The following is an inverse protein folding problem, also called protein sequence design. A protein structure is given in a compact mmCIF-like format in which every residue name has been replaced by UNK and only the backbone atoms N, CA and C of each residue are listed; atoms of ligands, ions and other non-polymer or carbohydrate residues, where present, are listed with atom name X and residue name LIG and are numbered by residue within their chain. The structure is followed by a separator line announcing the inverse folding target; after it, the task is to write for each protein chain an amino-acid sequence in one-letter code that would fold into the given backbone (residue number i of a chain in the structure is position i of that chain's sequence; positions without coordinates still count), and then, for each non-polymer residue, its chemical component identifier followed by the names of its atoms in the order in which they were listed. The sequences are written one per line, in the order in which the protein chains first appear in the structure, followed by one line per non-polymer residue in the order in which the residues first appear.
data_IF_330206919430
#
_entry.id   IF_330206919430
#
_cell.length_a   1.000
_cell.length_b   1.000
_cell.length_c   1.000
_cell.angle_alpha   90.00
_cell.angle_beta   90.00
_cell.angle_gamma   90.00
#
_symmetry.space_group_name_H-M   'P 1'
#
loop_
_entity.id
_entity.type
_entity.pdbx_description
1 polymer ?
#
# COMPACT_ATOMS: atom_id res chain seq x y z
N UNK A 1 58.48 -30.89 -19.18
CA UNK A 1 59.08 -29.66 -17.75
C UNK A 1 58.39 -28.69 -19.15
N UNK A 2 58.83 -28.36 -20.28
CA UNK A 2 57.97 -26.60 -20.78
C UNK A 2 56.89 -27.07 -21.06
N UNK A 3 56.09 -28.55 -21.29
CA UNK A 3 54.37 -28.82 -21.70
C UNK A 3 53.36 -28.39 -20.47
N UNK A 4 54.33 -28.71 -19.83
CA UNK A 4 53.22 -28.95 -18.40
C UNK A 4 53.27 -27.05 -17.51
N UNK A 5 54.41 -26.11 -17.44
CA UNK A 5 54.54 -24.95 -17.53
C UNK A 5 53.72 -24.31 -18.42
N UNK A 6 53.47 -24.70 -19.99
CA UNK A 6 52.48 -24.17 -20.37
C UNK A 6 50.90 -24.42 -20.49
N UNK A 7 50.86 -25.65 -20.29
CA UNK A 7 49.41 -25.97 -19.62
C UNK A 7 49.07 -24.91 -18.05
N UNK A 8 50.18 -24.74 -17.14
CA UNK A 8 49.63 -24.25 -15.93
C UNK A 8 49.63 -23.12 -15.88
N UNK A 9 49.82 -22.31 -17.22
CA UNK A 9 50.08 -20.79 -17.22
C UNK A 9 48.65 -20.01 -17.91
N UNK A 10 48.26 -21.31 -18.90
CA UNK A 10 46.62 -21.25 -19.59
C UNK A 10 45.68 -21.47 -18.45
N UNK A 11 46.13 -22.33 -17.65
CA UNK A 11 44.80 -22.78 -16.60
C UNK A 11 44.60 -21.12 -16.23
N UNK A 12 46.07 -20.78 -15.34
CA UNK A 12 45.75 -19.74 -14.65
C UNK A 12 44.84 -18.11 -15.76
N UNK A 13 45.53 -18.21 -16.31
CA UNK A 13 45.04 -17.07 -17.38
C UNK A 13 43.80 -17.03 -17.34
N UNK A 14 42.80 -18.42 -17.90
CA UNK A 14 41.56 -18.76 -18.09
C UNK A 14 40.85 -18.55 -16.52
N UNK A 15 41.37 -19.00 -15.49
CA UNK A 15 41.04 -18.68 -14.02
C UNK A 15 40.87 -16.89 -13.58
N UNK A 16 41.62 -16.50 -13.90
CA UNK A 16 42.06 -14.82 -13.99
C UNK A 16 40.98 -14.21 -14.99
N UNK A 17 40.70 -15.10 -15.97
CA UNK A 17 39.50 -14.33 -17.17
C UNK A 17 38.08 -14.92 -16.69
N UNK A 18 37.66 -15.54 -15.78
CA UNK A 18 36.76 -16.25 -15.43
C UNK A 18 36.17 -15.53 -14.05
N UNK A 19 37.27 -15.28 -12.98
CA UNK A 19 36.53 -14.40 -12.02
C UNK A 19 36.58 -13.02 -12.58
N UNK A 20 37.15 -12.41 -13.27
CA UNK A 20 37.25 -11.18 -13.48
C UNK A 20 35.75 -10.73 -14.20
N UNK A 21 35.79 -11.95 -15.43
CA UNK A 21 33.98 -11.73 -16.00
C UNK A 21 33.02 -11.94 -14.62
N UNK A 22 33.21 -12.77 -14.11
CA UNK A 22 32.14 -12.92 -12.89
C UNK A 22 32.19 -11.60 -11.90
N UNK A 23 33.29 -10.90 -11.33
CA UNK A 23 33.16 -9.82 -10.47
C UNK A 23 32.64 -8.53 -11.59
N UNK A 24 33.06 -8.73 -13.21
CA UNK A 24 32.24 -7.39 -13.93
C UNK A 24 30.67 -7.73 -13.69
N UNK A 25 30.35 -9.06 -14.30
CA UNK A 25 28.51 -9.29 -13.52
C UNK A 25 28.44 -8.73 -12.87
N UNK A 26 28.78 -9.21 -11.63
CA UNK A 26 28.16 -8.97 -10.12
C UNK A 26 28.31 -7.07 -9.72
N UNK A 27 29.06 -6.44 -10.66
CA UNK A 27 29.61 -4.89 -10.69
C UNK A 27 28.11 -4.76 -11.37
N UNK A 28 27.79 -5.02 -12.43
CA UNK A 28 26.86 -4.67 -13.82
C UNK A 28 25.52 -4.87 -13.01
N UNK A 29 25.29 -5.89 -11.65
CA UNK A 29 24.10 -6.14 -11.08
C UNK A 29 23.95 -4.85 -10.08
N UNK A 30 25.47 -4.60 -9.05
CA UNK A 30 25.12 -3.78 -8.56
C UNK A 30 24.73 -2.37 -8.74
N UNK A 31 25.23 -2.23 -9.78
CA UNK A 31 25.14 -1.25 -10.32
C UNK A 31 23.45 -0.37 -10.91
N UNK A 32 23.04 -1.71 -11.50
CA UNK A 32 21.66 -1.48 -12.06
C UNK A 32 20.66 -1.68 -10.46
N UNK A 33 21.13 -2.07 -9.20
CA UNK A 33 20.50 -2.30 -8.23
C UNK A 33 20.17 -0.27 -7.55
N UNK A 34 21.55 -0.32 -7.56
CA UNK A 34 22.04 0.93 -7.36
C UNK A 34 20.99 2.32 -7.60
N UNK A 35 20.93 1.74 -9.38
CA UNK A 35 19.73 2.96 -10.13
C UNK A 35 18.68 2.78 -9.64
N UNK A 36 18.20 1.78 -9.47
CA UNK A 36 16.58 1.59 -9.09
C UNK A 36 16.18 2.00 -7.51
N UNK A 37 17.19 1.48 -6.96
CA UNK A 37 17.07 2.62 -5.55
C UNK A 37 17.38 4.11 -4.97
N UNK A 38 17.88 4.45 -6.32
CA UNK A 38 18.21 5.73 -5.98
C UNK A 38 16.63 6.32 -7.18
N UNK A 39 16.67 5.75 -7.88
CA UNK A 39 14.47 6.34 -8.89
C UNK A 39 13.88 6.25 -7.64
N UNK A 40 13.86 4.93 -6.56
CA UNK A 40 12.81 4.77 -5.64
C UNK A 40 13.03 6.08 -4.63
N UNK A 41 14.22 6.02 -4.07
CA UNK A 41 14.21 7.32 -3.47
C UNK A 41 13.37 8.90 -3.71
N UNK A 42 13.91 8.95 -5.14
CA UNK A 42 13.77 10.41 -5.59
C UNK A 42 12.08 10.50 -5.69
N UNK A 43 11.63 9.42 -6.09
CA UNK A 43 9.75 9.20 -5.80
C UNK A 43 9.41 9.32 -4.41
N UNK A 44 9.71 8.93 -3.48
CA UNK A 44 9.40 8.87 -2.32
C UNK A 44 9.48 10.78 -1.38
N UNK A 45 10.73 10.55 -2.10
CA UNK A 45 11.22 12.33 -1.66
C UNK A 45 9.62 13.29 -2.52
N UNK A 46 9.70 13.13 -4.13
CA UNK A 46 8.54 14.12 -4.67
C UNK A 46 7.32 14.27 -4.52
N UNK A 47 6.86 12.40 -3.73
CA UNK A 47 5.81 12.26 -2.99
C UNK A 47 5.13 13.36 -1.86
N UNK A 48 3.85 14.18 -1.19
CA UNK A 48 3.99 14.89 -0.81
C UNK A 48 4.00 13.76 1.09
N UNK A 49 3.56 12.48 0.64
CA UNK A 49 3.02 11.92 1.55
C UNK A 49 3.14 10.39 1.04
N UNK A 50 3.65 9.50 1.66
CA UNK A 50 3.65 8.23 1.42
C UNK A 50 2.31 7.39 0.76
N UNK A 51 2.58 6.68 -0.06
CA UNK A 51 1.33 6.02 -0.58
C UNK A 51 1.62 4.51 -0.95
N UNK A 52 0.30 3.79 -0.62
CA UNK A 52 0.28 2.28 -0.44
C UNK A 52 1.28 2.41 -2.44
N UNK A 53 2.32 1.18 -2.48
CA UNK A 53 2.50 0.78 -3.72
C UNK A 53 1.46 -0.03 -4.55
N UNK A 54 1.43 0.76 -5.64
CA UNK A 54 0.04 -0.03 -6.91
C UNK A 54 0.49 -0.11 -8.18
N UNK A 55 -0.25 -1.11 -8.76
CA UNK A 55 0.43 -1.70 -10.09
C UNK A 55 0.40 -0.04 -11.37
N UNK A 56 1.07 -0.15 -12.12
CA UNK A 56 0.85 0.82 -12.91
C UNK A 56 -0.68 1.11 -13.96
N UNK A 57 -1.09 -0.04 -14.37
CA UNK A 57 -2.44 0.11 -14.10
C UNK A 57 -4.12 0.85 -13.86
N UNK A 58 -3.48 0.28 -12.54
CA UNK A 58 -4.45 0.98 -11.36
C UNK A 58 -4.11 2.27 -11.15
N UNK A 59 -3.15 2.76 -11.54
CA UNK A 59 -2.26 4.34 -11.37
C UNK A 59 -3.29 5.14 -12.83
N UNK A 60 -2.89 4.66 -13.56
CA UNK A 60 -3.33 5.18 -15.11
C UNK A 60 -5.74 5.19 -14.62
N UNK A 61 -5.78 4.00 -13.89
CA UNK A 61 -6.78 4.01 -13.95
C UNK A 61 -7.27 5.37 -12.76
N UNK A 62 -6.72 5.34 -11.78
CA UNK A 62 -7.50 6.49 -11.25
C UNK A 62 -6.81 7.45 -11.53
N UNK A 63 -6.11 8.13 -12.19
CA UNK A 63 -5.41 9.14 -13.55
C UNK A 63 -6.83 9.35 -14.27
N UNK A 64 -7.61 8.24 -15.11
CA UNK A 64 -8.51 8.67 -15.56
C UNK A 64 -9.89 9.01 -15.28
N UNK A 65 -10.06 8.57 -13.75
CA UNK A 65 -11.31 9.11 -12.95
C UNK A 65 -11.40 10.56 -12.68
N UNK A 66 -9.73 10.90 -12.67
CA UNK A 66 -9.78 12.44 -11.91
C UNK A 66 -10.07 13.15 -13.21
N UNK A 67 -9.26 13.01 -14.75
CA UNK A 67 -9.65 13.49 -15.86
C UNK A 67 -10.95 13.39 -16.21
N UNK A 68 -11.56 12.57 -15.54
CA UNK A 68 -13.32 12.33 -16.12
C UNK A 68 -13.90 13.63 -14.81
N UNK A 69 -13.13 14.30 -13.67
CA UNK A 69 -14.03 14.99 -12.74
C UNK A 69 -14.65 13.72 -11.49
N UNK A 70 -13.87 12.77 -11.67
CA UNK A 70 -14.36 12.14 -10.94
C UNK A 70 -13.89 12.72 -9.52
N UNK A 71 -14.26 12.69 -8.02
CA UNK A 71 -13.66 12.73 -6.74
C UNK A 71 -13.82 11.15 -6.61
N UNK A 72 -12.55 11.01 -6.51
CA UNK A 72 -12.43 9.06 -5.95
C UNK A 72 -11.36 9.40 -5.44
N UNK A 73 -11.65 8.99 -3.57
CA UNK A 73 -10.57 9.09 -2.86
C UNK A 73 -10.09 7.87 -2.14
N UNK A 74 -8.62 7.14 -1.96
CA UNK A 74 -8.56 5.68 -1.17
C UNK A 74 -8.64 6.17 0.37
N UNK A 75 -10.00 5.05 0.65
CA UNK A 75 -10.11 5.02 2.13
C UNK A 75 -9.32 5.42 3.36
N UNK A 76 -8.42 5.43 3.50
CA UNK A 76 -6.65 5.59 4.37
C UNK A 76 -7.08 6.77 4.63
N UNK A 77 -7.31 7.85 3.50
CA UNK A 77 -6.96 9.09 3.30
C UNK A 77 -8.72 9.89 3.65
N UNK A 78 -9.28 9.25 3.66
CA UNK A 78 -10.58 9.75 4.22
C UNK A 78 -11.31 9.64 5.77
N UNK A 79 -10.22 9.07 6.48
CA UNK A 79 -10.55 8.68 7.88
C UNK A 79 -9.54 9.03 8.80
N UNK A 80 -9.29 9.12 10.31
CA UNK A 80 -8.20 8.98 10.89
C UNK A 80 -8.91 8.23 12.37
N UNK A 81 -7.32 7.68 12.88
CA UNK A 81 -7.51 6.61 13.63
C UNK A 81 -8.35 7.48 14.97
N UNK A 82 -9.34 6.84 15.62
CA UNK A 82 -9.99 7.23 17.02
C UNK A 82 -8.51 7.70 18.27
N UNK A 83 -8.61 8.36 18.87
CA UNK A 83 -7.78 9.43 20.04
C UNK A 83 -7.66 8.22 20.99
N UNK A 84 -8.73 7.44 21.36
CA UNK A 84 -8.68 6.35 22.19
C UNK A 84 -8.16 5.21 21.86
N UNK A 85 -7.24 4.69 21.10
CA UNK A 85 -6.45 3.85 20.56
C UNK A 85 -5.21 3.98 20.54
N UNK A 86 -4.33 3.08 21.35
CA UNK A 86 -2.88 3.05 21.29
C UNK A 86 -2.25 2.69 20.11
N UNK A 87 -0.89 3.05 20.20
CA UNK A 87 -0.11 2.87 18.61
C UNK A 87 -0.41 1.12 18.23
N UNK A 88 -0.19 0.48 19.06
CA UNK A 88 -0.69 -1.69 18.79
C UNK A 88 -2.04 -1.31 18.05
N UNK A 89 -3.07 -0.95 18.31
CA UNK A 89 -4.28 -1.27 18.29
C UNK A 89 -4.81 -0.34 16.78
N UNK A 90 -3.89 0.43 16.85
CA UNK A 90 -3.88 1.59 14.99
C UNK A 90 -2.98 0.51 14.24
N UNK A 91 -2.14 0.08 14.70
CA UNK A 91 -0.99 -1.02 13.36
C UNK A 91 -2.13 -1.82 12.90
N UNK A 92 -2.63 -2.38 14.00
CA UNK A 92 -3.72 -3.92 14.19
C UNK A 92 -4.63 -3.55 13.46
N UNK A 93 -5.43 -2.37 13.46
CA UNK A 93 -6.55 -1.76 13.02
C UNK A 93 -6.45 -2.00 11.06
N UNK A 94 -5.32 -1.16 11.15
CA UNK A 94 -4.43 -1.19 9.28
C UNK A 94 -4.10 -2.26 8.91
N UNK A 95 -3.29 -2.91 9.60
CA UNK A 95 -3.35 -4.10 8.93
C UNK A 95 -4.79 -5.18 8.66
N UNK A 96 -5.61 -4.84 9.42
CA UNK A 96 -6.92 -5.78 8.94
C UNK A 96 -7.35 -5.02 7.89
N UNK A 97 -7.79 -3.55 8.28
CA UNK A 97 -7.77 -2.71 6.76
C UNK A 97 -7.10 -3.03 5.47
N UNK A 98 -5.96 -3.24 5.48
CA UNK A 98 -5.08 -3.97 4.46
C UNK A 98 -5.39 -5.18 4.02
N UNK A 99 -5.71 -6.19 4.87
CA UNK A 99 -5.42 -7.57 4.34
C UNK A 99 -6.55 -7.97 4.03
N UNK A 100 -8.14 -6.87 4.17
CA UNK A 100 -9.21 -6.98 3.85
C UNK A 100 -9.64 -6.28 2.69
N UNK A 101 -8.42 -5.71 1.87
CA UNK A 101 -8.13 -4.77 0.71
C UNK A 101 -9.29 -3.44 0.49
N UNK A 102 -10.09 -3.44 2.25
CA UNK A 102 -10.67 -1.82 2.37
C UNK A 102 -9.46 -0.83 2.59
N UNK A 103 -8.30 -0.88 2.70
CA UNK A 103 -7.07 0.56 3.16
C UNK A 103 -7.23 1.26 2.05
N UNK A 104 -6.32 0.47 1.02
CA UNK A 104 -6.24 1.84 -0.16
C UNK A 104 -7.43 1.54 -1.66
N UNK A 105 -9.14 1.21 -1.22
CA UNK A 105 -9.89 1.29 -2.07
C UNK A 105 -10.36 1.92 -2.09
N UNK A 106 -10.93 2.84 -3.22
CA UNK A 106 -11.88 3.79 -3.12
C UNK A 106 -12.89 4.22 -2.76
N UNK A 107 -13.38 5.72 -2.40
CA UNK A 107 -14.30 5.89 -1.69
C UNK A 107 -14.66 7.14 -3.08
N UNK A 108 -16.01 6.87 -3.02
CA UNK A 108 -16.92 7.47 -4.14
C UNK A 108 -18.14 8.11 -4.08
N UNK A 109 -19.07 8.61 -4.85
CA UNK A 109 -20.53 9.04 -4.33
C UNK A 109 -21.13 7.57 -5.20
N UNK A 110 -22.51 7.62 -4.38
CA UNK A 110 -23.44 6.48 -5.33
C UNK A 110 -23.27 6.97 -6.69
N UNK A 111 -23.46 8.10 -7.50
CA UNK A 111 -23.69 8.26 -8.62
C UNK A 111 -22.52 8.46 -9.43
N UNK A 112 -21.52 9.30 -9.05
CA UNK A 112 -19.91 8.68 -9.23
C UNK A 112 -20.01 7.38 -9.87
N UNK A 113 -20.33 6.26 -8.73
CA UNK A 113 -19.59 4.63 -9.11
C UNK A 113 -20.75 4.57 -10.20
N UNK A 114 -22.06 5.16 -10.16
CA UNK A 114 -23.08 4.09 -11.51
C UNK A 114 -21.87 5.20 -12.70
N UNK A 115 -21.52 5.77 -12.72
CA UNK A 115 -20.57 6.73 -13.90
C UNK A 115 -19.54 6.16 -14.12
N UNK A 116 -18.80 5.32 -13.16
CA UNK A 116 -17.79 4.64 -13.15
C UNK A 116 -18.33 3.05 -14.09
N UNK A 117 -19.07 2.69 -13.55
CA UNK A 117 -19.70 1.60 -14.11
C UNK A 117 -19.94 1.63 -15.55
N UNK A 118 -20.45 2.57 -15.82
CA UNK A 118 -21.89 3.04 -17.13
C UNK A 118 -20.33 3.65 -18.50
N UNK A 119 -19.72 4.06 -18.05
CA UNK A 119 -18.58 5.19 -18.52
C UNK A 119 -16.96 4.39 -18.39
N UNK A 120 -17.09 3.66 -17.90
CA UNK A 120 -15.18 3.21 -17.49
C UNK A 120 -15.04 2.15 -17.18
N UNK A 121 -15.92 0.78 -18.45
CA UNK A 121 -15.63 0.10 -18.05
C UNK A 121 -14.41 -1.24 -18.18
N UNK A 122 -13.30 -0.30 -18.38
CA UNK A 122 -11.66 -0.67 -18.47
C UNK A 122 -11.07 -0.12 -16.64
N UNK A 123 -11.65 0.55 -16.44
CA UNK A 123 -11.74 0.26 -14.93
C UNK A 123 -11.14 -0.72 -13.93
N UNK A 124 -9.82 -0.21 -13.24
CA UNK A 124 -9.33 -1.42 -12.60
C UNK A 124 -9.11 -1.23 -11.25
N UNK A 125 -9.95 -1.16 -9.95
CA UNK A 125 -9.25 -1.08 -9.27
C UNK A 125 -10.28 -1.28 -8.23
N UNK A 126 -10.27 -1.40 -7.02
CA UNK A 126 -11.67 -1.77 -5.88
C UNK A 126 -11.92 -0.06 -5.66
N UNK A 127 -13.45 -0.62 -5.69
CA UNK A 127 -14.47 0.92 -4.80
C UNK A 127 -15.19 0.29 -3.66
N UNK A 128 -15.03 1.32 -2.83
CA UNK A 128 -16.10 0.46 -1.69
C UNK A 128 -17.31 1.25 -2.08
N UNK A 129 -18.74 -0.08 -1.63
CA UNK A 129 -20.06 0.46 -1.98
C UNK A 129 -20.46 -0.36 -0.37
N UNK A 130 -21.33 0.35 -0.34
CA UNK A 130 -22.49 -0.32 0.93
C UNK A 130 -23.88 -0.31 0.17
N UNK A 131 -24.54 -0.98 0.79
CA UNK A 131 -26.00 -1.28 0.39
C UNK A 131 -27.11 -0.40 1.24
N UNK A 132 -26.57 0.44 1.75
CA UNK A 132 -27.36 1.52 2.70
C UNK A 132 -26.49 1.92 4.15
N UNK A 133 -26.98 2.54 5.21
CA UNK A 133 -26.45 2.65 6.09
C UNK A 133 -26.30 1.35 6.93
N UNK A 134 -25.33 0.90 7.42
CA UNK A 134 -25.28 0.08 8.70
C UNK A 134 -25.85 0.68 10.04
N UNK A 135 -25.83 -0.48 10.95
CA UNK A 135 -25.79 -0.49 12.53
C UNK A 135 -24.96 -0.66 13.51
N UNK A 136 -23.33 -0.90 13.26
CA UNK A 136 -22.40 -0.29 13.73
C UNK A 136 -22.23 0.47 14.23
N UNK A 137 -21.85 0.46 15.78
CA UNK A 137 -21.03 1.28 16.55
C UNK A 137 -19.20 1.24 16.52
N UNK A 138 -18.84 1.27 15.77
CA UNK A 138 -17.31 0.82 15.52
C UNK A 138 -16.44 2.24 15.62
N UNK A 139 -16.03 2.54 16.68
CA UNK A 139 -15.36 3.93 17.35
C UNK A 139 -13.82 3.76 16.90
N UNK A 140 -13.23 2.74 15.89
CA UNK A 140 -11.62 2.55 15.75
C UNK A 140 -11.19 3.81 15.24
N UNK A 141 -12.11 3.89 14.05
CA UNK A 141 -11.80 4.85 13.09
C UNK A 141 -13.21 6.43 12.94
N UNK A 142 -12.50 7.46 12.79
CA UNK A 142 -13.40 8.89 13.03
C UNK A 142 -13.18 9.65 11.21
N UNK A 143 -13.93 9.93 10.57
CA UNK A 143 -14.16 10.76 9.53
C UNK A 143 -13.14 11.84 9.39
N UNK A 144 -12.21 11.82 8.61
CA UNK A 144 -11.47 12.94 8.10
C UNK A 144 -11.48 14.37 8.23
N UNK A 145 -11.34 15.71 9.12
CA UNK A 145 -11.78 16.57 8.56
C UNK A 145 -11.65 17.44 7.29
N UNK A 146 -10.51 17.08 6.65
CA UNK A 146 -10.13 17.42 5.48
C UNK A 146 -10.99 16.67 4.20
N UNK A 147 -12.11 16.00 4.81
CA UNK A 147 -12.69 15.42 3.78
C UNK A 147 -13.62 16.06 3.24
N UNK A 148 -13.95 16.26 1.26
CA UNK A 148 -14.89 16.82 0.73
C UNK A 148 -15.89 16.71 1.20
N UNK A 149 -17.57 17.46 1.21
CA UNK A 149 -18.30 17.25 2.27
C UNK A 149 -19.01 16.28 1.18
N UNK A 150 -19.27 16.00 0.30
CA UNK A 150 -19.62 15.20 -0.88
C UNK A 150 -19.41 13.51 -0.60
N UNK A 151 -17.91 13.37 0.11
CA UNK A 151 -17.62 12.04 0.16
C UNK A 151 -17.99 11.60 2.30
N UNK A 152 -18.84 12.57 2.85
CA UNK A 152 -18.74 12.20 4.35
C UNK A 152 -19.74 11.20 4.80
N UNK A 153 -20.66 11.83 3.76
CA UNK A 153 -22.05 10.42 3.89
C UNK A 153 -21.63 8.97 3.04
N UNK A 154 -20.82 8.87 2.35
CA UNK A 154 -20.59 7.19 1.67
C UNK A 154 -19.07 7.28 3.20
N UNK A 155 -18.39 8.00 3.51
CA UNK A 155 -17.47 7.36 4.32
C UNK A 155 -18.04 6.95 5.91
N UNK A 156 -18.89 7.63 6.00
CA UNK A 156 -20.13 7.31 7.44
C UNK A 156 -21.13 5.94 6.88
N UNK A 157 -21.34 5.74 6.49
CA UNK A 157 -21.95 4.67 5.75
C UNK A 157 -21.18 3.18 5.39
N UNK A 158 -20.30 3.68 4.71
CA UNK A 158 -18.59 2.73 5.15
C UNK A 158 -18.62 2.21 6.61
N UNK A 159 -17.99 3.02 7.56
CA UNK A 159 -17.79 3.43 9.37
C UNK A 159 -19.27 2.44 9.88
N UNK A 160 -20.30 2.56 9.16
CA UNK A 160 -21.66 1.84 10.04
C UNK A 160 -21.59 0.87 9.65
N UNK A 161 -21.02 0.18 8.69
CA UNK A 161 -20.72 -1.38 8.43
C UNK A 161 -19.65 -2.26 8.58
N UNK A 162 -18.77 -1.46 9.50
CA UNK A 162 -17.78 -2.06 9.66
C UNK A 162 -17.83 -2.48 11.87
N UNK A 163 -17.53 -3.52 11.93
CA UNK A 163 -18.59 -4.32 13.48
C UNK A 163 -16.93 -5.08 14.26
N UNK A 164 -17.30 -4.79 15.45
CA UNK A 164 -15.99 -4.74 16.25
C UNK A 164 -16.47 -6.57 16.79
N UNK A 165 -17.48 -7.11 16.43
CA UNK A 165 -18.05 -8.26 17.48
C UNK A 165 -18.40 -9.71 16.36
N UNK A 166 -18.19 -10.16 16.14
CA UNK A 166 -18.42 -11.95 15.34
C UNK A 166 -19.78 -11.59 15.78
N UNK A 167 -20.50 -12.14 14.04
CA UNK A 167 -22.01 -12.70 14.18
C UNK A 167 -22.70 -11.81 13.24
N UNK A 168 -22.16 -10.75 12.39
CA UNK A 168 -23.03 -10.31 11.19
C UNK A 168 -22.77 -11.08 9.75
N UNK A 169 -23.57 -11.24 8.73
CA UNK A 169 -23.62 -11.47 7.87
C UNK A 169 -23.27 -10.35 6.44
N UNK A 170 -23.90 -9.05 7.36
CA UNK A 170 -23.66 -7.96 6.61
C UNK A 170 -22.13 -7.60 6.91
N UNK A 171 -21.75 -6.32 6.00
CA UNK A 171 -20.40 -5.41 6.16
C UNK A 171 -18.80 -6.75 6.61
N UNK A 172 -18.60 -5.70 7.15
CA UNK A 172 -16.87 -6.36 7.46
C UNK A 172 -16.81 -6.37 9.35
N UNK A 173 -16.21 -7.39 9.43
CA UNK A 173 -15.80 -7.44 11.31
C UNK A 173 -13.87 -7.39 11.41
N UNK A 174 -14.13 -6.80 12.40
CA UNK A 174 -12.48 -6.71 12.72
C UNK A 174 -12.44 -7.15 14.38
N UNK A 175 -12.01 -8.12 14.68
CA UNK A 175 -11.73 -8.38 15.85
C UNK A 175 -10.57 -7.57 16.62
N UNK A 176 -10.50 -7.95 17.71
CA UNK A 176 -9.36 -6.90 18.93
C UNK A 176 -8.25 -7.74 18.85
N UNK A 177 -8.34 -8.98 18.34
CA UNK A 177 -7.15 -9.88 18.26
C UNK A 177 -6.60 -10.11 16.98
N UNK A 178 -6.44 -9.04 16.19
CA UNK A 178 -6.70 -8.56 14.75
C UNK A 178 -7.52 -9.47 13.42
N UNK A 179 -7.84 -10.79 14.03
CA UNK A 179 -8.65 -11.24 12.73
C UNK A 179 -9.75 -10.17 12.59
N UNK A 180 -10.47 -10.66 11.01
CA UNK A 180 -11.43 -10.09 10.27
C UNK A 180 -12.12 -10.96 9.25
N UNK A 181 -13.45 -10.43 9.13
CA UNK A 181 -14.49 -11.88 8.31
C UNK A 181 -14.55 -10.25 7.66
N UNK A 182 -15.27 -10.90 6.23
CA UNK A 182 -15.98 -10.03 5.19
C UNK A 182 -16.28 -11.09 4.09
N UNK A 183 -17.97 -11.41 4.29
CA UNK A 183 -18.84 -12.59 3.68
C UNK A 183 -17.66 -13.74 3.93
N UNK A 184 -17.10 -14.57 2.67
CA UNK A 184 -16.51 -16.00 2.78
C UNK A 184 -15.26 -15.62 3.13
N UNK A 185 -14.51 -14.67 3.27
CA UNK A 185 -13.10 -14.53 3.22
C UNK A 185 -12.80 -14.06 4.92
N UNK A 186 -12.05 -14.67 5.73
CA UNK A 186 -11.55 -14.64 6.47
C UNK A 186 -10.40 -14.58 7.02
N UNK A 187 -9.50 -13.81 7.76
CA UNK A 187 -8.13 -14.06 8.33
C UNK A 187 -7.76 -13.48 9.87
N UNK A 188 -6.25 -13.32 9.89
CA UNK A 188 -5.53 -12.89 11.29
C UNK A 188 -4.68 -11.45 9.99
N UNK A 189 -4.73 -10.58 10.39
CA UNK A 189 -3.69 -9.18 10.38
C UNK A 189 -2.64 -9.02 11.33
N UNK A 190 -1.56 -8.85 11.13
CA UNK A 190 -0.74 -8.28 12.16
C UNK A 190 0.01 -7.02 11.74
N UNK A 191 0.79 -6.22 11.96
CA UNK A 191 1.85 -4.89 11.64
C UNK A 191 1.91 -4.66 12.84
N UNK A 192 3.58 -4.11 12.66
CA UNK A 192 3.83 -3.59 14.07
C UNK A 192 4.06 -1.91 13.83
N UNK A 193 3.88 -1.17 12.79
CA UNK A 193 3.44 0.39 12.93
C UNK A 193 2.16 0.98 12.32
N UNK A 194 1.59 1.75 12.60
CA UNK A 194 0.85 2.08 11.49
C UNK A 194 1.53 3.02 10.38
N UNK A 195 1.02 3.23 9.33
CA UNK A 195 1.91 3.67 8.06
C UNK A 195 0.97 4.43 7.50
N UNK A 196 0.10 4.36 7.10
CA UNK A 196 -1.35 5.25 5.80
C UNK A 196 -2.48 5.86 6.54
N UNK A 197 -3.19 5.19 7.10
CA UNK A 197 -3.79 5.74 8.13
C UNK A 197 -3.56 7.07 9.45
N UNK A 198 -4.22 8.47 9.22
CA UNK A 198 -3.94 9.58 9.54
C UNK A 198 -2.28 10.65 8.91
N UNK A 199 -2.70 11.85 8.91
CA UNK A 199 -1.52 12.68 8.72
C UNK A 199 -0.10 11.86 8.76
N UNK A 200 -0.21 12.15 10.53
CA UNK A 200 1.41 12.29 10.97
C UNK A 200 1.46 10.82 10.70
N UNK A 201 1.15 9.64 10.40
CA UNK A 201 1.71 8.30 10.39
C UNK A 201 2.29 7.86 8.78
N UNK A 202 1.48 8.70 7.99
CA UNK A 202 1.87 8.53 6.47
C UNK A 202 3.18 10.21 6.56
N UNK A 203 3.42 10.16 7.40
CA UNK A 203 4.49 11.49 7.17
C UNK A 203 6.19 10.50 7.84
N UNK A 204 5.85 9.94 9.25
CA UNK A 204 7.00 9.51 9.65
C UNK A 204 7.02 8.04 9.23
N UNK A 205 5.86 7.47 8.49
CA UNK A 205 6.71 6.40 7.26
C UNK A 205 7.36 6.76 6.61
N UNK A 206 7.29 7.76 5.63
CA UNK A 206 8.02 8.77 4.76
C UNK A 206 9.51 8.83 4.89
N UNK A 207 9.50 9.22 6.15
CA UNK A 207 10.67 9.67 6.34
C UNK A 207 11.60 8.40 6.93
N UNK A 208 10.84 7.74 7.33
CA UNK A 208 11.75 6.06 7.88
C UNK A 208 11.94 5.44 6.16
N UNK A 209 10.99 5.53 5.33
CA UNK A 209 11.57 5.16 4.05
C UNK A 209 12.30 5.76 3.19
N UNK A 210 12.64 7.38 3.33
CA UNK A 210 13.76 7.71 2.88
C UNK A 210 14.86 7.44 3.63
N UNK A 211 15.33 7.21 4.97
CA UNK A 211 16.40 6.61 5.52
C UNK A 211 16.72 5.16 5.07
N UNK A 212 15.52 4.45 5.08
CA UNK A 212 16.19 2.89 5.08
C UNK A 212 16.47 2.83 3.47
N UNK A 213 16.25 3.93 2.38
CA UNK A 213 16.60 4.05 0.89
C UNK A 213 17.76 4.51 1.08
N UNK A 214 17.98 5.31 1.58
CA UNK A 214 19.72 5.97 1.95
C UNK A 214 20.46 5.46 2.85
N UNK A 215 20.76 4.47 3.62
CA UNK A 215 21.13 3.78 3.89
C UNK A 215 21.37 2.03 2.87
N UNK A 216 20.53 1.93 1.98
CA UNK A 216 21.11 0.53 0.75
C UNK A 216 21.92 1.36 -0.34
N UNK A 217 22.00 3.04 -0.37
CA UNK A 217 22.58 3.27 -1.38
C UNK A 217 24.72 3.65 -0.79
N UNK A 218 24.09 3.71 0.57
CA UNK A 218 25.90 3.51 1.69
C UNK A 218 26.14 2.30 1.40
N UNK A 219 25.27 1.08 1.45
CA UNK A 219 25.74 -0.22 1.90
C UNK A 219 26.52 -0.95 0.91
#
# INVERSE_FOLDING_TARGET
IQRDFRADYERQRQQLTDEKNEKQYQREIQVELLKDVREQLKKVQEQRELEPERDEAVEKSRASLAQAGITAIPFYRTVEFAKELDEAACARLEAQLQMSGMLDALVVTREDFAKIRAEHPEFLDAVLQTDGQGNSRFFGLTVSDDLPQELRTPVLEILSNIYDEEGTTQGICFGADGSFRQGILAGKAHKQAAEYVGYLARKRRKEQKIRELQEQIES
#
